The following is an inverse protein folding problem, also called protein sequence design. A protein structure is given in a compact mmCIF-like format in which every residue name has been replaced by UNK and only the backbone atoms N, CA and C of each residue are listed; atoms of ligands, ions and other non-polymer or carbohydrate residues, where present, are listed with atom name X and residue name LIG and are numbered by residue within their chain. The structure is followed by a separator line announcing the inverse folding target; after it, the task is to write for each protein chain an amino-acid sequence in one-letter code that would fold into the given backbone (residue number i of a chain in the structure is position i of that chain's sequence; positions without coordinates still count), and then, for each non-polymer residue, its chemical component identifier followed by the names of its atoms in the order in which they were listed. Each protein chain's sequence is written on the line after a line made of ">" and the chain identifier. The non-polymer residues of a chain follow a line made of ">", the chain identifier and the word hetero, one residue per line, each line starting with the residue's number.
data_IF_149091050210
#
_entry.id   IF_149091050210
#
_cell.length_a   1.000
_cell.length_b   1.000
_cell.length_c   1.000
_cell.angle_alpha   90.00
_cell.angle_beta   90.00
_cell.angle_gamma   90.00
#
_symmetry.space_group_name_H-M   'P 1'
#
loop_
_entity.id
_entity.type
_entity.pdbx_description
1 polymer ?
#
# COMPACT_ATOMS: atom_id res chain seq x y z
N UNK A 1 45.66 -21.44 -39.08
CA UNK A 1 44.33 -21.57 -37.92
C UNK A 1 44.22 -21.35 -36.96
N UNK A 2 44.69 -20.48 -35.99
CA UNK A 2 44.55 -19.64 -34.90
C UNK A 2 44.11 -18.33 -34.96
N UNK A 3 43.75 -17.84 -36.39
CA UNK A 3 43.55 -16.40 -36.34
C UNK A 3 42.33 -16.24 -36.48
N UNK A 4 41.56 -17.34 -37.29
CA UNK A 4 40.08 -17.19 -37.26
C UNK A 4 39.17 -17.69 -35.93
N UNK A 5 39.43 -18.15 -35.38
CA UNK A 5 39.27 -18.59 -33.89
C UNK A 5 38.72 -17.10 -33.08
N UNK A 6 40.10 -16.17 -33.17
CA UNK A 6 39.82 -15.35 -32.40
C UNK A 6 39.07 -14.10 -33.30
N UNK A 7 38.73 -14.10 -34.34
CA UNK A 7 37.79 -13.20 -34.68
C UNK A 7 35.84 -13.66 -34.69
N UNK A 8 36.17 -14.91 -34.24
CA UNK A 8 34.63 -15.86 -34.39
C UNK A 8 34.56 -15.49 -32.36
N UNK A 9 35.38 -15.28 -32.04
CA UNK A 9 34.90 -14.97 -30.32
C UNK A 9 34.52 -13.93 -30.32
N UNK A 10 35.49 -13.09 -30.62
CA UNK A 10 35.29 -11.21 -30.76
C UNK A 10 33.47 -10.69 -30.99
N UNK A 11 33.30 -11.62 -32.07
CA UNK A 11 31.86 -11.20 -32.83
C UNK A 11 30.77 -12.06 -31.55
N UNK A 12 30.96 -13.05 -31.08
CA UNK A 12 30.24 -13.31 -29.92
C UNK A 12 30.17 -12.16 -28.80
N UNK A 13 30.95 -11.80 -28.71
CA UNK A 13 31.14 -10.83 -27.37
C UNK A 13 30.25 -9.32 -27.47
N UNK A 14 30.46 -9.12 -28.38
CA UNK A 14 30.13 -7.78 -29.52
C UNK A 14 28.49 -8.03 -29.71
N UNK A 15 28.29 -9.07 -29.86
CA UNK A 15 26.37 -9.84 -30.19
C UNK A 15 25.95 -9.86 -29.00
N UNK A 16 26.43 -10.22 -27.73
CA UNK A 16 25.94 -10.88 -26.18
C UNK A 16 25.55 -9.26 -25.17
N UNK A 17 26.81 -8.10 -25.55
CA UNK A 17 26.52 -6.93 -24.98
C UNK A 17 25.36 -6.31 -25.75
N UNK A 18 24.68 -6.28 -27.31
CA UNK A 18 24.13 -5.59 -27.47
C UNK A 18 22.82 -5.85 -27.28
N UNK A 19 22.46 -7.49 -26.87
CA UNK A 19 20.96 -8.01 -26.73
C UNK A 19 20.80 -8.05 -25.02
N UNK A 20 21.48 -7.29 -24.28
CA UNK A 20 21.12 -6.69 -22.79
C UNK A 20 20.59 -5.06 -22.91
N UNK A 21 20.99 -4.52 -23.95
CA UNK A 21 20.38 -3.10 -23.59
C UNK A 21 18.97 -2.89 -24.64
N UNK A 22 18.19 -4.39 -25.16
CA UNK A 22 17.06 -3.70 -25.70
C UNK A 22 16.21 -4.30 -24.80
N UNK A 23 16.71 -4.46 -23.52
CA UNK A 23 15.29 -5.93 -22.58
C UNK A 23 14.64 -4.07 -21.99
N UNK A 24 13.72 -3.38 -22.96
CA UNK A 24 12.86 -2.43 -22.59
C UNK A 24 12.51 -3.22 -21.30
N UNK A 25 12.46 -2.92 -19.95
CA UNK A 25 11.91 -3.50 -19.12
C UNK A 25 10.36 -3.15 -18.70
N UNK A 26 9.90 -4.77 -19.01
CA UNK A 26 7.92 -4.50 -19.00
C UNK A 26 7.54 -2.66 -18.09
N UNK A 27 6.19 -2.38 -19.05
CA UNK A 27 5.88 -1.17 -18.26
C UNK A 27 5.89 -1.71 -16.62
N UNK A 28 5.98 -1.32 -15.68
CA UNK A 28 5.42 -1.55 -14.46
C UNK A 28 4.12 -2.17 -14.75
N UNK A 29 3.53 -3.25 -14.09
CA UNK A 29 1.86 -3.60 -13.58
C UNK A 29 1.10 -2.33 -13.50
N UNK A 30 -0.12 -1.81 -14.13
CA UNK A 30 -0.71 -0.77 -13.47
C UNK A 30 -0.81 -0.67 -11.91
N UNK A 31 -0.32 0.05 -10.90
CA UNK A 31 -0.64 -0.37 -9.74
C UNK A 31 -2.28 -0.58 -9.35
N UNK A 32 -2.32 -1.51 -8.96
CA UNK A 32 -3.65 -2.58 -8.71
C UNK A 32 -4.21 -1.55 -7.83
N UNK A 33 -5.54 -1.37 -8.56
CA UNK A 33 -6.70 -0.37 -8.02
C UNK A 33 -7.27 -0.96 -7.22
N UNK A 34 -7.14 -0.84 -5.95
CA UNK A 34 -7.99 -1.42 -4.87
C UNK A 34 -9.38 -1.05 -4.88
N UNK A 35 -10.74 -2.27 -5.43
CA UNK A 35 -11.75 -2.14 -5.79
C UNK A 35 -12.56 -0.81 -4.39
N UNK A 36 -11.85 -0.38 -3.62
CA UNK A 36 -12.69 0.61 -3.07
C UNK A 36 -12.97 1.69 -3.47
N UNK A 37 -14.27 2.38 -3.39
CA UNK A 37 -14.75 3.72 -3.21
C UNK A 37 -14.78 4.35 -2.08
N UNK A 38 -13.85 5.45 -1.82
CA UNK A 38 -14.26 6.26 -0.36
C UNK A 38 -14.10 7.39 -0.86
N UNK A 39 -14.93 8.61 -0.05
CA UNK A 39 -14.85 9.59 0.00
C UNK A 39 -13.77 10.21 0.81
N UNK A 40 -13.68 11.60 0.18
CA UNK A 40 -11.99 12.39 0.74
C UNK A 40 -11.87 12.30 1.73
N UNK A 41 -13.03 12.38 2.62
CA UNK A 41 -12.59 12.40 4.58
C UNK A 41 -12.29 11.08 5.09
N UNK A 42 -13.05 10.34 4.01
CA UNK A 42 -12.70 8.69 4.64
C UNK A 42 -11.05 7.96 4.12
N UNK A 43 -11.20 8.74 2.96
CA UNK A 43 -9.28 8.58 2.79
C UNK A 43 -8.53 9.23 4.03
N UNK A 44 -8.57 10.54 3.80
CA UNK A 44 -8.07 11.65 4.75
C UNK A 44 -7.82 10.80 6.49
N UNK A 45 -8.84 10.42 6.82
CA UNK A 45 -8.77 9.64 8.02
C UNK A 45 -7.93 8.22 7.83
N UNK A 46 -8.05 7.61 6.87
CA UNK A 46 -7.16 6.53 6.92
C UNK A 46 -5.85 7.01 7.16
N UNK A 47 -5.12 7.69 5.87
CA UNK A 47 -4.03 8.22 5.84
C UNK A 47 -3.21 8.88 7.15
N UNK A 48 -4.62 9.53 7.84
CA UNK A 48 -3.74 10.35 9.18
C UNK A 48 -3.70 8.91 10.00
N UNK A 49 -4.27 8.14 10.27
CA UNK A 49 -4.12 6.97 10.88
C UNK A 49 -2.90 6.45 10.92
N UNK A 50 -2.76 5.72 9.53
CA UNK A 50 -1.46 5.09 9.35
C UNK A 50 -0.12 5.37 9.43
N UNK A 51 -0.45 7.21 9.32
CA UNK A 51 0.51 8.08 9.68
C UNK A 51 1.18 8.24 11.30
N UNK A 52 -0.15 7.95 12.20
CA UNK A 52 -0.26 8.07 13.33
C UNK A 52 0.49 7.11 14.07
N UNK A 53 0.11 5.56 13.44
CA UNK A 53 0.87 4.32 14.00
C UNK A 53 1.87 4.57 13.45
N UNK A 54 2.88 4.93 12.26
CA UNK A 54 4.12 5.12 12.07
C UNK A 54 4.88 5.83 13.26
N UNK A 55 4.37 6.85 13.48
CA UNK A 55 4.86 7.59 14.26
C UNK A 55 4.91 6.69 15.88
N UNK A 56 4.33 6.75 15.64
CA UNK A 56 4.16 5.55 17.67
C UNK A 56 5.32 4.60 17.16
N UNK A 57 4.99 3.98 16.38
CA UNK A 57 6.41 2.85 15.98
C UNK A 57 7.76 3.56 16.22
N UNK A 58 8.05 4.81 15.66
CA UNK A 58 9.13 5.11 15.42
C UNK A 58 9.46 5.84 16.97
N UNK A 59 8.85 6.07 17.65
CA UNK A 59 8.41 6.40 19.11
C UNK A 59 9.45 5.52 20.24
N UNK A 60 8.38 3.97 20.18
CA UNK A 60 8.24 3.36 20.82
C UNK A 60 8.10 1.59 19.90
N UNK A 61 9.41 1.35 19.27
CA UNK A 61 8.69 0.38 18.42
C UNK A 61 8.81 -1.41 19.10
N UNK A 62 8.78 -1.19 20.24
CA UNK A 62 8.03 -2.23 20.88
C UNK A 62 6.67 -2.68 21.27
N UNK A 63 5.95 -1.34 20.81
CA UNK A 63 4.68 -1.12 21.29
C UNK A 63 3.45 -1.61 20.45
N UNK A 64 3.94 -1.55 18.76
CA UNK A 64 2.99 -2.28 17.56
C UNK A 64 3.82 -3.47 16.71
N UNK A 65 4.37 -4.74 17.48
CA UNK A 65 4.68 -5.69 16.54
C UNK A 65 3.99 -6.34 16.23
N UNK A 66 2.58 -6.58 16.87
CA UNK A 66 1.24 -7.11 16.29
C UNK A 66 0.26 -6.04 16.37
N UNK A 67 0.03 -5.40 15.21
CA UNK A 67 -1.15 -4.47 15.45
C UNK A 67 -2.03 -5.39 14.31
N UNK A 68 -3.12 -6.09 14.76
CA UNK A 68 -4.20 -6.81 13.95
C UNK A 68 -5.38 -5.99 13.78
N UNK A 69 -5.93 -6.26 12.84
CA UNK A 69 -6.82 -5.98 12.03
C UNK A 69 -8.09 -5.66 12.95
N UNK A 70 -8.70 -5.94 14.05
CA UNK A 70 -9.48 -5.44 14.98
C UNK A 70 -8.96 -4.33 15.64
N UNK A 71 -8.02 -4.28 15.77
CA UNK A 71 -6.95 -2.33 16.69
C UNK A 71 -7.20 -1.74 15.52
N UNK A 72 -6.67 -2.15 14.20
CA UNK A 72 -6.78 -0.79 13.11
C UNK A 72 -8.15 -0.56 13.52
N UNK A 73 -9.81 -1.00 12.91
CA UNK A 73 -10.62 -1.09 12.99
C UNK A 73 -11.15 -0.08 14.19
N UNK A 74 -10.61 -0.47 15.34
CA UNK A 74 -11.42 0.36 16.26
C UNK A 74 -10.36 1.78 16.31
N UNK A 75 -9.42 1.48 16.29
CA UNK A 75 -8.60 3.30 16.25
C UNK A 75 -9.43 4.01 15.05
N UNK A 76 -9.81 2.94 14.07
CA UNK A 76 -10.63 4.14 12.63
C UNK A 76 -12.17 4.59 13.24
N UNK A 77 -12.47 3.69 14.11
CA UNK A 77 -13.64 4.08 14.81
C UNK A 77 -13.67 4.59 15.60
N UNK A 78 -12.69 5.02 17.14
CA UNK A 78 -12.53 5.43 17.97
C UNK A 78 -11.93 6.63 18.00
N UNK A 79 -10.52 6.50 17.06
CA UNK A 79 -9.43 7.45 17.11
C UNK A 79 -10.20 9.15 15.83
N UNK A 80 -10.76 8.26 14.87
CA UNK A 80 -11.30 9.22 13.94
C UNK A 80 -12.49 9.74 13.30
N UNK A 81 -13.51 8.43 14.37
CA UNK A 81 -15.03 8.91 14.26
C UNK A 81 -15.32 8.24 12.60
N UNK A 82 -14.42 7.44 12.15
CA UNK A 82 -14.54 6.46 10.54
C UNK A 82 -15.94 6.41 10.02
N UNK A 83 -16.43 6.48 9.11
CA UNK A 83 -17.86 6.92 8.47
C UNK A 83 -19.08 7.44 9.14
N UNK A 84 -18.36 8.16 10.41
CA UNK A 84 -19.63 8.61 11.14
C UNK A 84 -19.92 7.76 12.35
N UNK A 85 -19.34 6.96 12.88
CA UNK A 85 -19.53 5.73 13.56
C UNK A 85 -20.01 6.09 15.03
N UNK A 86 -19.60 7.19 15.04
CA UNK A 86 -20.12 7.16 17.17
C UNK A 86 -21.22 7.59 16.96
N UNK A 87 -22.25 7.20 17.11
CA UNK A 87 -23.62 6.87 16.92
C UNK A 87 -23.97 7.22 18.47
N UNK A 88 -25.38 7.40 18.89
CA UNK A 88 -26.02 7.59 19.91
C UNK A 88 -25.97 6.35 20.73
N UNK A 89 -26.05 5.37 20.39
CA UNK A 89 -26.04 3.74 21.03
C UNK A 89 -24.63 2.87 20.99
N UNK A 90 -24.17 2.38 21.75
CA UNK A 90 -22.86 1.52 21.27
C UNK A 90 -23.41 0.14 20.17
N UNK A 91 -24.83 -0.09 20.17
CA UNK A 91 -25.25 -1.27 19.23
C UNK A 91 -24.95 -0.45 17.99
N UNK A 92 -25.43 0.38 17.82
CA UNK A 92 -25.50 0.98 16.32
C UNK A 92 -23.64 1.62 16.42
N UNK A 93 -22.71 1.84 17.12
CA UNK A 93 -21.19 1.69 16.91
C UNK A 93 -20.81 0.52 16.45
N UNK A 94 -21.20 -0.71 16.89
CA UNK A 94 -20.46 -1.86 16.97
C UNK A 94 -21.27 -2.21 15.47
N UNK A 95 -22.33 -2.26 14.94
CA UNK A 95 -23.08 -2.46 13.30
C UNK A 95 -22.20 -1.40 12.54
N UNK A 96 -21.57 -0.41 13.12
CA UNK A 96 -20.67 0.48 12.18
C UNK A 96 -19.34 0.23 11.60
N UNK A 97 -19.04 -0.63 12.79
CA UNK A 97 -17.45 -1.42 13.04
C UNK A 97 -17.35 -2.36 11.77
N UNK A 98 -18.36 -3.18 11.77
CA UNK A 98 -18.82 -4.29 10.48
C UNK A 98 -18.59 -3.52 9.03
N UNK A 99 -19.08 -2.48 9.13
CA UNK A 99 -18.83 -1.85 7.71
C UNK A 99 -17.38 -1.18 7.19
N UNK A 100 -16.54 -1.63 8.20
CA UNK A 100 -15.20 -1.34 8.27
C UNK A 100 -14.19 -2.13 6.94
N UNK A 101 -13.99 -2.60 5.97
CA UNK A 101 -14.02 -3.73 4.99
C UNK A 101 -12.50 -3.95 5.43
N UNK A 102 -11.96 -5.07 5.18
CA UNK A 102 -10.24 -5.26 4.89
C UNK A 102 -9.57 -4.62 3.85
N UNK A 103 -10.15 -3.92 2.86
CA UNK A 103 -9.40 -3.09 2.10
C UNK A 103 -8.99 -2.02 2.74
N UNK A 104 -10.13 -1.33 3.56
CA UNK A 104 -10.06 -0.39 4.02
C UNK A 104 -8.74 0.00 5.71
N UNK A 105 -8.69 -1.63 6.33
CA UNK A 105 -7.79 -1.67 6.85
C UNK A 105 -6.34 -1.54 6.06
N UNK A 106 -6.16 -2.76 5.22
CA UNK A 106 -5.09 -2.72 4.09
C UNK A 106 -4.75 -1.38 3.43
N UNK A 107 -5.21 -0.67 3.22
CA UNK A 107 -4.66 0.79 2.86
C UNK A 107 -4.37 1.56 4.07
N UNK A 108 -4.73 1.89 5.49
CA UNK A 108 -4.21 1.66 6.88
C UNK A 108 -2.98 1.42 7.01
N UNK A 109 -2.56 0.10 6.72
CA UNK A 109 -1.05 -0.80 6.74
C UNK A 109 -0.55 -0.28 5.65
N UNK A 110 -1.10 -0.06 4.68
CA UNK A 110 -0.12 0.56 3.66
C UNK A 110 0.50 1.77 4.10
N UNK A 111 -0.38 2.78 4.15
CA UNK A 111 0.04 4.36 5.14
C UNK A 111 0.92 4.38 5.96
N UNK A 112 0.96 2.99 6.39
CA UNK A 112 1.72 2.73 7.99
C UNK A 112 3.18 2.40 7.69
N UNK A 113 3.07 1.68 6.78
CA UNK A 113 4.80 0.94 5.97
C UNK A 113 5.49 1.95 5.14
N UNK A 114 4.49 2.73 4.58
CA UNK A 114 5.08 3.44 3.92
C UNK A 114 5.49 2.93 2.55
N UNK A 115 4.46 2.19 2.03
CA UNK A 115 4.53 1.50 0.76
C UNK A 115 3.67 2.38 -0.28
N UNK A 116 4.63 2.61 -1.23
CA UNK A 116 4.44 4.16 -1.77
C UNK A 116 2.97 4.54 -2.28
N UNK A 117 2.69 5.95 -2.69
CA UNK A 117 1.25 6.56 -3.05
C UNK A 117 0.44 5.05 -3.85
N UNK A 118 -0.81 4.67 -3.06
CA UNK A 118 -1.41 3.82 -3.34
C UNK A 118 -2.78 4.13 -4.12
N UNK A 119 -3.19 4.42 -5.49
CA UNK A 119 -4.36 4.54 -6.06
C UNK A 119 -5.22 4.31 -5.71
N UNK A 120 -6.36 4.94 -5.20
CA UNK A 120 -7.91 4.46 -4.44
C UNK A 120 -8.78 5.37 -5.38
N UNK A 121 -9.62 4.84 -5.57
CA UNK A 121 -10.48 5.49 -6.10
C UNK A 121 -11.57 6.26 -5.41
N UNK A 122 -11.50 7.49 -5.49
CA UNK A 122 -12.35 8.72 -4.68
C UNK A 122 -13.78 9.34 -5.07
N UNK A 123 -14.47 8.78 -4.54
CA UNK A 123 -16.23 9.48 -4.78
C UNK A 123 -15.96 11.31 -4.39
N UNK A 124 -16.87 10.91 -6.70
CA UNK A 124 -17.05 12.93 -5.90
C UNK A 124 -17.94 13.10 -5.16
N UNK A 125 -17.80 14.40 -4.66
CA UNK A 125 -18.55 14.86 -3.63
C UNK A 125 -20.51 15.25 -3.82
#
# INVERSE_FOLDING_TARGET
>A
MKLLASIILLLAFAGGILYHATVASPPLPPNPVLPVSLSKGELAKIYLLGREIARTQMAAPETLDELDDAMIRNMLLWGHDYKGCQKESMEATYRCLETITDEEVALVRRAWKKEGDFVVEVKAP
#
